data_IF_700460845876
#
_entry.id   IF_700460845876
#
_cell.length_a   1.000
_cell.length_b   1.000
_cell.length_c   1.000
_cell.angle_alpha   90.00
_cell.angle_beta   90.00
_cell.angle_gamma   90.00
#
_symmetry.space_group_name_H-M   'P 1'
#
loop_
_entity.id
_entity.type
_entity.pdbx_description
1 polymer ?
#
# COMPACT_ATOMS: atom_id res chain seq x y z
N UNK A 1 -14.73 -10.23 -49.69
CA UNK A 1 -15.98 -10.38 -49.26
C UNK A 1 -16.29 -9.24 -48.30
N UNK A 2 -17.30 -8.24 -48.68
CA UNK A 2 -17.61 -7.28 -47.88
C UNK A 2 -19.12 -7.54 -47.96
N UNK A 3 -19.74 -8.30 -46.55
CA UNK A 3 -21.15 -7.81 -45.71
C UNK A 3 -21.38 -6.78 -45.81
N UNK A 4 -22.17 -6.59 -47.14
CA UNK A 4 -22.72 -5.17 -47.64
C UNK A 4 -24.68 -4.83 -47.06
N UNK A 5 -25.31 -6.41 -46.46
CA UNK A 5 -26.31 -6.69 -45.93
C UNK A 5 -26.75 -7.91 -45.66
N UNK A 6 -26.31 -8.50 -44.64
CA UNK A 6 -26.63 -9.77 -44.43
C UNK A 6 -26.51 -10.72 -43.11
N UNK A 7 -27.43 -11.32 -42.98
CA UNK A 7 -27.40 -11.89 -41.72
C UNK A 7 -26.38 -13.77 -42.06
N UNK A 8 -25.69 -13.88 -41.38
CA UNK A 8 -24.67 -15.36 -41.34
C UNK A 8 -25.45 -16.18 -40.63
N UNK A 9 -26.16 -17.06 -41.07
CA UNK A 9 -27.03 -17.93 -40.63
C UNK A 9 -25.89 -18.89 -41.11
N UNK A 10 -26.14 -20.46 -39.74
CA UNK A 10 -25.89 -21.46 -40.10
C UNK A 10 -24.26 -21.94 -40.38
N UNK A 11 -23.28 -21.08 -39.97
CA UNK A 11 -21.64 -22.05 -39.21
C UNK A 11 -21.57 -22.95 -38.69
N UNK A 12 -21.84 -24.00 -38.64
CA UNK A 12 -21.74 -24.80 -37.32
C UNK A 12 -22.64 -24.52 -36.16
N UNK A 13 -23.59 -24.10 -35.93
CA UNK A 13 -24.50 -23.85 -34.51
C UNK A 13 -23.77 -22.29 -34.35
N UNK A 14 -23.22 -21.82 -35.03
CA UNK A 14 -23.10 -20.21 -34.65
C UNK A 14 -23.78 -19.19 -35.38
N UNK A 15 -24.41 -18.85 -34.54
CA UNK A 15 -25.24 -17.50 -34.96
C UNK A 15 -25.07 -16.08 -34.49
N UNK A 16 -25.11 -15.27 -35.56
CA UNK A 16 -24.42 -13.65 -35.43
C UNK A 16 -26.16 -13.32 -35.83
N UNK A 17 -26.17 -12.21 -34.97
CA UNK A 17 -27.76 -11.54 -35.29
C UNK A 17 -27.54 -9.74 -34.99
N UNK A 18 -27.86 -9.52 -35.45
CA UNK A 18 -28.38 -8.13 -35.46
C UNK A 18 -29.84 -7.69 -34.23
N UNK A 19 -29.71 -7.15 -33.19
CA UNK A 19 -31.33 -6.75 -32.38
C UNK A 19 -31.55 -5.31 -32.86
N UNK A 20 -32.57 -4.84 -33.51
CA UNK A 20 -32.84 -3.46 -33.34
C UNK A 20 -33.19 -3.24 -32.21
N UNK A 21 -32.15 -3.30 -30.98
CA UNK A 21 -32.24 -2.73 -30.05
C UNK A 21 -30.81 -1.82 -29.99
N UNK A 22 -31.43 -0.46 -30.08
CA UNK A 22 -30.61 0.21 -29.90
C UNK A 22 -29.18 0.35 -30.79
N UNK A 23 -29.12 0.26 -31.27
CA UNK A 23 -27.47 -0.26 -32.02
C UNK A 23 -26.83 -1.08 -32.75
N UNK A 24 -26.05 -1.33 -33.59
CA UNK A 24 -25.79 -2.40 -34.95
C UNK A 24 -25.09 -2.93 -34.17
N UNK A 25 -24.91 -4.07 -32.93
CA UNK A 25 -24.03 -5.08 -31.88
C UNK A 25 -24.41 -6.11 -32.60
N UNK A 26 -23.11 -6.81 -32.57
CA UNK A 26 -23.82 -8.16 -32.98
C UNK A 26 -23.03 -9.19 -31.70
N UNK A 27 -24.37 -10.12 -31.86
CA UNK A 27 -24.40 -10.91 -31.02
C UNK A 27 -24.01 -12.34 -31.07
N UNK A 28 -23.45 -13.02 -30.23
CA UNK A 28 -22.74 -14.23 -30.50
C UNK A 28 -23.05 -15.20 -29.81
N UNK A 29 -23.75 -16.27 -29.91
CA UNK A 29 -24.23 -16.89 -28.57
C UNK A 29 -23.82 -18.63 -29.32
N UNK A 30 -23.77 -19.62 -27.96
CA UNK A 30 -23.45 -21.20 -28.39
C UNK A 30 -21.72 -21.80 -28.70
N UNK A 31 -21.29 -20.78 -27.80
CA UNK A 31 -19.71 -21.30 -27.74
C UNK A 31 -18.58 -20.20 -27.59
N UNK A 32 -17.68 -20.50 -28.15
CA UNK A 32 -16.28 -19.39 -28.03
C UNK A 32 -16.23 -18.94 -29.37
N UNK A 33 -16.44 -17.16 -29.67
CA UNK A 33 -15.72 -16.44 -30.75
C UNK A 33 -14.34 -16.63 -30.98
N UNK A 34 -13.90 -17.29 -31.70
CA UNK A 34 -12.20 -17.30 -32.09
C UNK A 34 -11.99 -16.15 -33.20
N UNK A 35 -11.12 -15.23 -32.86
CA UNK A 35 -10.07 -14.44 -34.43
C UNK A 35 -8.77 -15.60 -34.24
N UNK A 36 -8.43 -15.81 -35.35
CA UNK A 36 -7.19 -16.45 -35.10
C UNK A 36 -5.77 -15.37 -35.13
N UNK A 37 -6.39 -14.52 -35.87
CA UNK A 37 -4.90 -13.32 -36.41
C UNK A 37 -5.66 -12.17 -35.67
N UNK A 38 -6.57 -11.35 -35.86
CA UNK A 38 -6.84 -10.64 -35.32
C UNK A 38 -8.55 -9.89 -35.20
N UNK A 39 -8.67 -9.63 -34.02
CA UNK A 39 -9.80 -8.56 -33.82
C UNK A 39 -9.78 -7.25 -33.73
N UNK A 40 -10.64 -6.56 -34.34
CA UNK A 40 -10.13 -5.20 -34.60
C UNK A 40 -11.63 -4.36 -34.14
N UNK A 41 -11.13 -3.21 -32.67
CA UNK A 41 -12.75 -2.54 -32.17
C UNK A 41 -11.91 -1.18 -32.95
N UNK A 42 -12.96 -0.74 -33.46
CA UNK A 42 -12.56 0.84 -33.47
C UNK A 42 -12.65 2.11 -32.51
N UNK A 43 -13.74 1.42 -31.49
CA UNK A 43 -14.23 1.97 -30.09
C UNK A 43 -13.50 1.00 -29.03
N UNK A 44 -14.79 0.47 -28.40
CA UNK A 44 -14.31 -0.54 -27.24
C UNK A 44 -14.15 -1.90 -27.47
N UNK A 45 -14.17 -2.75 -26.69
CA UNK A 45 -14.45 -3.95 -26.32
C UNK A 45 -14.58 -4.14 -24.73
N UNK A 46 -15.98 -4.18 -24.76
CA UNK A 46 -16.68 -4.07 -23.34
C UNK A 46 -16.51 -5.96 -23.00
N UNK A 47 -15.81 -6.12 -21.81
CA UNK A 47 -16.16 -7.31 -20.91
C UNK A 47 -17.09 -6.87 -19.78
N UNK A 48 -17.98 -7.98 -19.55
CA UNK A 48 -18.90 -7.48 -18.26
C UNK A 48 -18.52 -8.73 -17.18
N UNK A 49 -17.86 -9.10 -17.24
CA UNK A 49 -16.68 -10.26 -16.24
C UNK A 49 -15.36 -9.66 -16.43
N UNK A 50 -14.17 -11.07 -16.86
CA UNK A 50 -12.99 -11.07 -17.20
C UNK A 50 -12.87 -10.74 -18.62
N UNK A 51 -11.70 -9.94 -19.30
CA UNK A 51 -10.73 -9.63 -19.99
C UNK A 51 -9.88 -10.25 -19.66
N UNK A 52 -8.99 -11.90 -20.04
CA UNK A 52 -7.76 -12.38 -20.02
C UNK A 52 -6.90 -12.28 -20.94
N UNK A 53 -5.49 -11.79 -21.22
CA UNK A 53 -4.19 -11.33 -21.99
C UNK A 53 -3.87 -12.73 -21.95
N UNK A 54 -3.27 -13.05 -22.52
CA UNK A 54 -2.00 -14.39 -22.21
C UNK A 54 -0.39 -13.08 -22.47
N UNK A 55 -0.07 -12.06 -23.27
CA UNK A 55 0.93 -11.41 -23.40
C UNK A 55 0.83 -10.41 -22.83
N UNK A 56 0.69 -8.92 -23.94
CA UNK A 56 0.57 -7.93 -23.58
C UNK A 56 -0.81 -7.52 -23.47
N UNK A 57 -0.92 -5.98 -22.76
CA UNK A 57 -1.96 -5.10 -22.86
C UNK A 57 -1.03 -3.67 -22.82
N UNK A 58 -1.10 -3.34 -24.44
CA UNK A 58 -0.39 -1.85 -24.74
C UNK A 58 -1.29 -0.83 -24.88
N UNK A 59 -1.44 0.08 -23.78
CA UNK A 59 -2.56 1.10 -23.21
C UNK A 59 -1.81 2.48 -23.92
N UNK A 60 -2.13 3.22 -24.83
CA UNK A 60 -1.28 4.51 -25.05
C UNK A 60 -2.27 5.37 -24.40
N UNK A 61 -3.27 5.01 -23.07
CA UNK A 61 -4.05 6.01 -22.38
C UNK A 61 -3.61 5.18 -21.09
N UNK A 62 -4.62 6.07 -20.06
CA UNK A 62 -4.79 5.24 -18.98
C UNK A 62 -5.32 3.66 -18.87
N UNK A 63 -4.71 3.07 -17.68
CA UNK A 63 -5.07 1.76 -17.27
C UNK A 63 -5.87 1.76 -16.22
N UNK A 64 -6.69 1.95 -15.95
CA UNK A 64 -7.68 1.93 -14.59
C UNK A 64 -8.29 0.72 -13.93
N UNK A 65 -7.84 0.54 -13.32
CA UNK A 65 -8.18 -0.46 -11.66
C UNK A 65 -9.06 -0.15 -10.98
N UNK A 66 -9.97 -0.16 -10.66
CA UNK A 66 -11.09 -0.53 -9.10
C UNK A 66 -10.67 -1.05 -8.13
N UNK A 67 -9.83 -1.85 -8.29
CA UNK A 67 -9.37 -3.15 -7.21
C UNK A 67 -7.52 -3.24 -6.94
N UNK A 68 -7.15 -4.16 -6.69
CA UNK A 68 -5.78 -4.38 -6.51
C UNK A 68 -5.39 -4.56 -7.82
N UNK A 69 -4.10 -4.07 -8.22
CA UNK A 69 -3.19 -4.83 -8.97
C UNK A 69 -2.24 -5.73 -8.27
N UNK A 70 -2.29 -7.03 -8.59
CA UNK A 70 -0.86 -7.79 -8.36
C UNK A 70 -0.18 -8.27 -9.48
N UNK A 71 0.80 -7.80 -9.33
CA UNK A 71 2.39 -8.28 -10.16
C UNK A 71 3.05 -9.03 -9.59
N UNK A 72 3.32 -10.01 -10.18
CA UNK A 72 3.93 -10.93 -9.69
C UNK A 72 5.52 -11.11 -10.73
N UNK A 73 5.96 -9.89 -11.26
CA UNK A 73 6.92 -9.28 -11.33
C UNK A 73 7.50 -7.81 -10.91
N UNK A 74 8.11 -7.26 -11.84
CA UNK A 74 8.32 -5.77 -11.55
C UNK A 74 7.08 -4.99 -11.76
N UNK A 75 7.33 -3.37 -11.50
CA UNK A 75 6.62 -2.43 -11.73
C UNK A 75 7.58 -1.55 -12.13
N UNK A 76 7.79 -1.50 -13.23
CA UNK A 76 8.53 -0.47 -14.31
C UNK A 76 8.16 0.48 -14.85
N UNK A 77 8.55 1.53 -14.99
CA UNK A 77 8.55 2.96 -15.25
C UNK A 77 9.24 4.13 -15.51
N UNK A 78 9.20 5.48 -16.25
CA UNK A 78 10.02 5.87 -16.04
C UNK A 78 9.61 7.38 -14.98
N UNK A 79 8.92 6.87 -14.25
CA UNK A 79 8.12 7.89 -12.78
C UNK A 79 6.77 7.00 -12.62
N UNK A 80 7.24 5.98 -11.14
CA UNK A 80 6.20 5.89 -10.40
C UNK A 80 6.02 6.24 -9.18
N UNK A 81 4.61 6.97 -9.10
CA UNK A 81 4.18 7.75 -8.19
C UNK A 81 3.25 6.55 -7.16
N UNK A 82 4.00 6.27 -6.10
CA UNK A 82 2.68 5.43 -5.23
C UNK A 82 3.20 5.97 -3.69
N UNK A 83 1.66 5.91 -3.09
CA UNK A 83 2.09 5.64 -1.71
C UNK A 83 0.14 5.90 -1.30
N UNK A 84 -0.39 4.72 -0.64
CA UNK A 84 -1.54 5.28 -0.04
C UNK A 84 -1.82 6.36 0.91
N UNK A 85 -0.45 5.70 1.61
CA UNK A 85 -0.21 6.57 3.29
C UNK A 85 0.71 7.42 3.59
N UNK A 86 1.27 7.50 4.65
CA UNK A 86 2.20 9.02 5.16
C UNK A 86 3.31 8.49 5.27
N UNK A 87 3.96 7.23 5.50
CA UNK A 87 5.39 6.67 5.71
C UNK A 87 5.70 5.19 4.87
N UNK A 88 7.18 5.52 5.12
CA UNK A 88 7.76 4.24 4.41
C UNK A 88 8.29 3.33 5.54
N UNK A 89 7.73 1.60 5.31
CA UNK A 89 8.29 1.20 6.41
C UNK A 89 9.52 -0.02 5.54
N UNK A 90 9.96 -0.38 6.72
CA UNK A 90 11.32 -1.71 6.14
C UNK A 90 10.56 -2.54 7.40
N UNK A 91 10.48 -4.05 6.91
CA UNK A 91 9.91 -5.23 7.58
C UNK A 91 11.12 -6.11 8.00
N UNK A 92 11.30 -5.85 9.44
CA UNK A 92 12.48 -5.88 10.12
C UNK A 92 11.84 -7.73 10.53
N UNK A 93 12.99 -8.27 11.10
CA UNK A 93 12.29 -9.63 12.15
C UNK A 93 11.86 -9.38 13.40
N UNK A 94 10.93 -10.13 13.88
CA UNK A 94 10.62 -9.53 15.31
C UNK A 94 10.80 -10.23 16.46
N UNK A 95 11.47 -10.30 17.34
CA UNK A 95 11.63 -11.45 19.01
C UNK A 95 11.28 -10.85 19.85
N UNK A 96 10.05 -10.18 19.53
CA UNK A 96 8.96 -9.47 20.73
C UNK A 96 7.10 -9.54 20.31
N UNK A 97 6.36 -9.26 20.73
CA UNK A 97 5.20 -8.81 20.32
C UNK A 97 5.59 -7.42 19.18
N UNK A 98 4.19 -7.29 18.80
CA UNK A 98 4.15 -6.29 17.82
C UNK A 98 2.99 -5.31 18.10
N UNK A 99 3.41 -4.27 18.70
CA UNK A 99 2.65 -3.13 19.30
C UNK A 99 2.90 -1.60 18.10
N UNK A 100 1.90 -1.71 17.18
CA UNK A 100 1.76 -0.06 16.41
C UNK A 100 2.26 1.04 17.67
N UNK A 101 2.97 2.05 17.18
CA UNK A 101 3.47 3.49 17.42
C UNK A 101 4.34 3.21 18.99
N UNK A 102 4.68 1.60 18.67
CA UNK A 102 6.02 1.67 19.69
C UNK A 102 7.34 1.71 19.44
N UNK A 103 8.17 2.38 19.99
CA UNK A 103 9.40 1.98 19.34
C UNK A 103 10.43 0.30 19.85
N UNK A 104 11.31 0.36 18.49
CA UNK A 104 11.74 -0.92 18.57
C UNK A 104 13.43 -0.44 18.99
N UNK A 105 14.03 -1.66 19.36
CA UNK A 105 15.49 -1.38 19.32
C UNK A 105 16.16 -2.83 18.73
N UNK A 106 17.08 -2.95 17.95
CA UNK A 106 17.55 -4.06 17.01
C UNK A 106 18.59 -5.01 17.75
N UNK A 107 18.20 -6.33 18.01
CA UNK A 107 19.34 -7.21 18.09
C UNK A 107 19.62 -8.15 16.86
N UNK A 108 20.80 -8.94 17.50
CA UNK A 108 20.91 -10.15 16.35
C UNK A 108 20.10 -11.46 16.23
N UNK A 109 19.28 -10.82 17.38
CA UNK A 109 18.02 -12.00 16.80
C UNK A 109 16.44 -11.73 16.66
N UNK A 110 16.68 -10.13 15.93
CA UNK A 110 15.45 -9.42 15.55
C UNK A 110 15.28 -8.24 16.27
N UNK A 111 14.06 -7.41 16.23
CA UNK A 111 13.87 -6.22 16.80
C UNK A 111 13.27 -6.54 17.77
N UNK A 112 13.29 -6.01 18.90
CA UNK A 112 12.40 -5.80 20.24
C UNK A 112 12.04 -4.66 20.65
N UNK A 113 11.11 -4.56 21.43
CA UNK A 113 9.80 -2.96 22.02
C UNK A 113 11.32 -2.29 23.01
N UNK A 114 11.16 -1.62 23.05
CA UNK A 114 12.43 -0.21 23.80
C UNK A 114 12.09 -0.51 25.46
N UNK A 115 12.90 -1.08 26.07
CA UNK A 115 12.97 -0.81 27.23
C UNK A 115 13.39 -0.42 28.25
N UNK A 116 14.35 0.76 27.61
CA UNK A 116 15.43 1.50 29.00
C UNK A 116 14.97 2.95 27.72
N UNK A 117 14.78 4.07 28.87
CA UNK A 117 14.55 5.58 28.32
C UNK A 117 16.07 5.85 27.43
N UNK A 118 15.78 6.50 26.14
CA UNK A 118 16.69 6.71 25.54
C UNK A 118 17.98 5.80 24.98
N UNK A 119 17.33 4.75 24.42
CA UNK A 119 18.18 3.61 24.05
C UNK A 119 18.96 3.82 23.05
N UNK A 120 20.11 2.51 22.95
CA UNK A 120 21.07 2.83 22.07
C UNK A 120 19.85 1.74 20.54
N UNK A 121 20.50 2.19 19.97
CA UNK A 121 20.28 1.16 18.68
C UNK A 121 18.61 1.25 18.40
N UNK A 122 17.86 2.30 18.62
CA UNK A 122 15.96 2.07 18.75
C UNK A 122 16.31 2.21 16.88
N UNK A 123 15.57 1.06 16.02
CA UNK A 123 15.53 1.48 14.73
C UNK A 123 14.07 2.50 14.12
N UNK A 124 13.67 2.66 14.80
CA UNK A 124 12.31 2.99 14.81
C UNK A 124 10.97 3.02 15.20
N UNK A 125 10.09 2.97 14.58
CA UNK A 125 8.62 2.79 15.46
C UNK A 125 7.91 1.82 14.81
N UNK A 126 7.22 0.82 15.39
CA UNK A 126 6.41 0.19 14.49
C UNK A 126 5.07 0.70 14.28
N UNK A 127 4.71 0.50 12.33
CA UNK A 127 3.65 1.54 11.94
C UNK A 127 2.97 0.71 11.24
N UNK A 128 1.22 1.13 11.49
CA UNK A 128 0.46 0.39 10.79
C UNK A 128 -0.31 1.36 9.82
N UNK A 129 0.48 2.71 9.61
CA UNK A 129 -0.08 3.96 8.73
C UNK A 129 0.76 3.47 7.42
N UNK A 130 1.73 2.67 7.12
CA UNK A 130 2.72 2.88 5.84
C UNK A 130 2.16 2.98 4.74
N UNK A 131 2.62 4.06 3.99
CA UNK A 131 2.19 4.07 2.57
C UNK A 131 2.62 2.60 1.25
N UNK A 132 4.36 2.75 2.01
CA UNK A 132 5.02 1.75 1.38
C UNK A 132 6.00 1.22 1.79
N UNK A 133 5.92 -0.72 2.00
CA UNK A 133 6.50 -1.80 2.64
C UNK A 133 7.58 -2.39 1.77
N UNK A 134 8.78 -2.40 2.16
CA UNK A 134 9.93 -2.77 1.63
C UNK A 134 10.97 -4.00 2.37
N UNK A 135 11.12 -4.79 2.06
CA UNK A 135 12.09 -6.04 3.11
C UNK A 135 11.24 -7.16 3.52
N UNK A 136 9.93 -7.41 3.28
CA UNK A 136 8.75 -8.30 3.86
C UNK A 136 9.12 -9.60 2.87
N UNK A 137 8.95 -10.67 4.18
CA UNK A 137 8.63 -11.87 3.53
C UNK A 137 9.74 -12.97 4.03
N UNK A 138 10.57 -12.44 4.76
CA UNK A 138 11.93 -13.03 5.30
C UNK A 138 10.77 -14.18 6.44
N UNK A 139 11.61 -15.80 6.53
CA UNK A 139 10.61 -16.78 6.99
C UNK A 139 10.80 -16.23 8.85
N UNK A 140 10.16 -15.85 9.66
CA UNK A 140 9.39 -15.37 10.26
C UNK A 140 8.66 -14.31 11.03
N UNK A 141 8.15 -14.12 12.43
CA UNK A 141 7.21 -12.80 12.44
C UNK A 141 7.99 -11.75 11.78
N UNK A 142 7.02 -10.48 11.76
CA UNK A 142 8.30 -9.57 11.16
C UNK A 142 7.15 -8.09 11.71
N UNK A 143 8.34 -6.93 11.74
CA UNK A 143 7.70 -5.78 12.03
C UNK A 143 7.62 -4.62 11.44
N UNK A 144 7.02 -3.72 10.75
CA UNK A 144 6.71 -3.20 10.29
C UNK A 144 7.31 -1.76 10.58
N UNK A 145 8.81 -1.39 10.62
CA UNK A 145 9.53 -0.10 11.40
C UNK A 145 9.57 1.09 10.51
N UNK A 146 8.69 2.24 10.52
CA UNK A 146 8.67 3.26 9.67
C UNK A 146 10.09 3.81 10.09
N UNK A 147 10.69 3.79 8.87
CA UNK A 147 11.71 4.38 8.70
C UNK A 147 11.75 5.81 7.36
N UNK A 148 10.86 6.44 7.69
CA UNK A 148 10.68 7.92 7.22
C UNK A 148 9.16 8.09 6.88
N UNK A 149 8.64 9.48 7.08
CA UNK A 149 7.41 9.54 7.02
C UNK A 149 6.58 10.14 8.05
N UNK A 150 5.54 10.61 8.01
CA UNK A 150 4.63 10.74 9.32
C UNK A 150 4.16 9.19 9.73
N UNK A 151 4.38 8.98 11.39
CA UNK A 151 3.26 7.81 11.81
C UNK A 151 2.26 7.98 13.04
N UNK A 152 1.80 7.06 13.66
CA UNK A 152 0.85 7.35 14.86
C UNK A 152 1.60 6.06 15.77
N UNK A 153 2.51 7.21 16.76
CA UNK A 153 2.66 7.13 17.82
C UNK A 153 2.32 6.88 19.11
N UNK A 154 2.82 5.84 20.04
CA UNK A 154 2.36 6.26 21.52
C UNK A 154 3.60 7.51 22.09
N UNK A 155 2.96 8.63 22.73
CA UNK A 155 3.48 9.92 23.52
C UNK A 155 3.16 9.71 24.74
N UNK A 156 3.86 9.65 25.77
CA UNK A 156 3.92 10.38 26.91
C UNK A 156 2.82 11.75 26.77
N UNK A 157 3.31 12.77 26.34
CA UNK A 157 2.62 13.92 26.62
C UNK A 157 2.17 14.62 25.65
N UNK A 158 1.08 15.74 25.39
CA UNK A 158 1.44 16.66 24.58
C UNK A 158 2.16 17.72 24.31
N UNK A 159 2.96 17.81 23.13
CA UNK A 159 4.49 18.65 23.37
C UNK A 159 3.87 19.87 21.94
N UNK A 160 4.51 20.45 21.89
CA UNK A 160 4.81 22.02 21.25
C UNK A 160 5.27 20.69 19.61
N UNK A 161 4.91 21.35 18.73
CA UNK A 161 5.12 21.06 17.43
C UNK A 161 6.89 20.93 17.06
N UNK A 162 7.54 20.06 16.64
CA UNK A 162 8.88 19.79 16.57
C UNK A 162 9.72 19.49 17.68
N UNK A 163 9.28 19.08 18.85
CA UNK A 163 9.83 18.84 19.96
C UNK A 163 10.59 17.58 19.55
N UNK A 164 11.53 17.44 19.96
CA UNK A 164 12.47 16.49 19.75
C UNK A 164 12.43 15.15 20.42
N UNK A 165 12.05 13.96 20.07
CA UNK A 165 11.44 12.74 20.74
C UNK A 165 12.03 11.70 20.66
N UNK A 166 13.03 10.98 21.80
CA UNK A 166 13.23 9.57 22.35
C UNK A 166 12.35 8.63 23.02
N UNK A 167 12.93 7.46 23.65
CA UNK A 167 12.03 6.57 23.82
C UNK A 167 12.10 6.46 25.39
N UNK A 168 10.96 5.95 25.80
CA UNK A 168 10.98 5.67 27.64
C UNK A 168 11.16 4.30 27.65
N UNK A 169 10.99 3.67 28.75
CA UNK A 169 11.08 2.15 29.00
C UNK A 169 10.01 1.57 28.99
N UNK A 170 9.51 1.96 27.81
CA UNK A 170 8.33 0.66 27.86
C UNK A 170 7.90 1.75 26.39
N UNK A 171 8.79 1.94 25.21
CA UNK A 171 9.25 2.33 23.93
C UNK A 171 7.92 3.45 23.49
N UNK A 172 7.29 3.84 24.51
CA UNK A 172 6.48 5.09 24.05
C UNK A 172 7.68 6.30 23.58
N UNK A 173 7.21 7.03 23.40
CA UNK A 173 7.99 8.14 23.03
C UNK A 173 8.00 9.07 23.85
N UNK A 174 8.88 10.00 24.24
CA UNK A 174 9.12 11.06 24.87
C UNK A 174 9.64 12.10 24.80
N UNK A 175 10.07 13.75 25.32
CA UNK A 175 11.11 14.74 24.91
C UNK A 175 12.32 13.95 25.63
N UNK A 176 13.01 14.13 24.76
CA UNK A 176 14.71 14.08 24.80
C UNK A 176 14.96 15.71 25.95
N UNK A 177 15.46 15.39 26.83
CA UNK A 177 16.04 16.35 27.73
C UNK A 177 17.37 17.19 27.03
N UNK A 178 17.91 18.68 27.50
CA UNK A 178 19.33 19.06 26.78
C UNK A 178 20.31 18.10 26.66
N UNK A 179 20.76 17.12 28.11
CA UNK A 179 21.74 16.18 28.21
C UNK A 179 21.69 15.24 26.97
N UNK A 180 20.79 14.35 26.90
CA UNK A 180 20.36 13.57 26.17
C UNK A 180 20.35 14.44 24.35
N UNK A 181 20.10 15.28 24.27
CA UNK A 181 20.12 15.58 22.78
C UNK A 181 21.84 16.12 22.72
N UNK A 182 22.89 17.12 23.66
CA UNK A 182 23.82 16.63 23.35
C UNK A 182 24.77 15.24 23.55
N UNK A 183 24.61 14.38 24.29
CA UNK A 183 25.51 13.46 24.23
C UNK A 183 24.75 12.09 23.44
N UNK A 184 23.42 12.25 23.54
CA UNK A 184 23.01 10.68 22.37
C UNK A 184 22.36 11.52 21.36
N UNK A 185 23.28 12.49 20.65
CA UNK A 185 21.93 12.80 19.56
C UNK A 185 21.35 11.67 18.55
N UNK A 186 22.20 11.06 18.58
CA UNK A 186 22.02 9.28 17.68
C UNK A 186 20.54 8.91 17.91
N UNK A 187 20.38 8.84 19.72
CA UNK A 187 18.97 8.37 19.55
C UNK A 187 17.67 9.02 19.74
N UNK A 188 17.98 10.37 18.97
CA UNK A 188 16.50 10.66 18.51
C UNK A 188 15.65 9.97 17.52
N UNK A 189 14.93 9.52 18.01
CA UNK A 189 13.81 9.04 17.01
C UNK A 189 12.63 9.56 16.23
N UNK A 190 12.30 11.04 16.86
CA UNK A 190 10.95 11.51 15.96
C UNK A 190 11.61 12.79 15.91
N UNK A 191 10.36 13.98 15.60
CA UNK A 191 10.18 15.03 15.96
C UNK A 191 8.72 15.02 15.72
N UNK A 192 7.83 15.51 17.15
CA UNK A 192 6.49 15.49 17.50
C UNK A 192 5.68 16.76 16.46
N UNK A 193 4.39 16.59 16.10
CA UNK A 193 3.62 17.13 15.18
C UNK A 193 2.55 17.47 16.60
N UNK A 194 1.51 16.64 16.68
CA UNK A 194 0.07 17.04 17.02
C UNK A 194 -0.25 15.43 17.69
N UNK A 195 -1.49 15.31 19.00
CA UNK A 195 -2.19 14.68 18.93
C UNK A 195 -3.61 14.00 17.74
N UNK A 196 -3.27 13.39 16.97
CA UNK A 196 -5.26 12.71 16.37
C UNK A 196 -5.91 12.90 17.45
N UNK A 197 -7.17 13.67 16.53
CA UNK A 197 -8.12 13.59 17.34
C UNK A 197 -9.22 13.12 17.07
N UNK A 198 -9.26 11.94 16.05
CA UNK A 198 -9.99 11.11 15.99
C UNK A 198 -9.72 9.71 16.51
N UNK A 199 -10.39 9.05 16.05
CA UNK A 199 -10.51 7.66 17.46
C UNK A 199 -9.93 6.92 15.42
N UNK A 200 -10.03 6.93 14.71
CA UNK A 200 -9.89 6.10 13.48
C UNK A 200 -8.69 7.02 12.49
N UNK A 201 -8.27 6.02 11.96
CA UNK A 201 -7.33 6.71 10.40
C UNK A 201 -7.55 5.55 9.27
N UNK A 202 -8.02 5.97 8.16
CA UNK A 202 -8.32 5.24 7.04
C UNK A 202 -8.79 5.84 5.85
N UNK A 203 -9.34 5.62 4.94
CA UNK A 203 -9.68 5.37 3.53
C UNK A 203 -11.46 4.88 3.68
N UNK A 204 -11.85 4.82 4.56
CA UNK A 204 -13.17 4.47 4.48
C UNK A 204 -13.57 2.97 4.25
N UNK A 205 -12.22 1.94 3.94
CA UNK A 205 -12.46 0.65 3.45
C UNK A 205 -11.48 -0.03 4.47
N UNK A 206 -10.06 0.56 4.87
CA UNK A 206 -9.49 -0.30 5.84
C UNK A 206 -9.32 1.10 7.20
N UNK A 207 -9.41 0.92 8.45
CA UNK A 207 -9.63 1.82 9.39
C UNK A 207 -8.70 1.37 10.05
N UNK A 208 -8.00 2.00 11.03
CA UNK A 208 -6.97 1.60 11.94
C UNK A 208 -7.56 2.62 13.28
N UNK A 209 -7.41 1.55 14.53
CA UNK A 209 -7.88 2.75 15.83
C UNK A 209 -6.86 3.23 15.97
N UNK A 210 -7.10 4.53 16.49
CA UNK A 210 -5.67 5.54 16.68
C UNK A 210 -5.18 5.30 18.39
N UNK A 211 -6.32 5.00 19.20
CA UNK A 211 -6.36 4.22 20.38
C UNK A 211 -5.17 5.79 21.33
N UNK A 212 -4.76 6.83 21.25
CA UNK A 212 -4.66 7.65 21.95
C UNK A 212 -2.99 8.45 21.24
N UNK A 213 -3.03 7.62 20.28
CA UNK A 213 -1.38 7.79 19.33
C UNK A 213 -1.40 9.27 18.86
N UNK A 214 -0.36 9.81 18.99
CA UNK A 214 -0.30 10.98 18.36
C UNK A 214 0.88 10.91 16.55
N UNK A 215 1.06 12.23 15.94
CA UNK A 215 1.26 11.95 14.25
C UNK A 215 2.77 12.94 15.26
N UNK A 216 3.60 11.72 15.22
CA UNK A 216 5.25 11.88 14.90
C UNK A 216 5.94 12.05 13.65
N UNK A 217 6.98 12.58 12.78
CA UNK A 217 7.96 12.46 11.95
C UNK A 217 9.03 11.43 12.72
N UNK A 218 9.24 10.49 11.57
CA UNK A 218 10.40 9.37 11.87
C UNK A 218 11.84 10.41 11.17
N UNK A 219 13.04 10.21 11.75
CA UNK A 219 14.21 10.72 11.21
C UNK A 219 14.94 9.99 10.67
#
# INVERSE_FOLDING_TARGET
>A
MTLKNGTLTDFNNATFSYANLSGPDLYYTGGSFVAYNHLVARRDIRAVRNLSVGNNIDAGGNITNGGAITATGDIRGARVWNAVWNDVADYQLLNDELIPGKCYYDTVEGARICSQRCQLSVIGIASDTFGFGVGKGNAGLEVPIAIGGWVLAYVDDEYPCGTPLTNDDHGNLTEMTLEEKRNYPERLVAIYKKKELKDTFGDGNVEIQVDGRHWVKVK
#
